data_IF_194948609197
#
_entry.id   IF_194948609197
#
_cell.length_a   1.000
_cell.length_b   1.000
_cell.length_c   1.000
_cell.angle_alpha   90.00
_cell.angle_beta   90.00
_cell.angle_gamma   90.00
#
_symmetry.space_group_name_H-M   'P 1'
#
loop_
_entity.id
_entity.type
_entity.pdbx_description
1 polymer ?
#
# COMPACT_ATOMS: atom_id res chain seq x y z
N UNK A 1 -8.58 -39.24 -79.34
CA UNK A 1 -7.93 -38.36 -78.62
C UNK A 1 -7.83 -37.77 -77.19
N UNK A 2 -7.44 -38.81 -76.29
CA UNK A 2 -7.67 -38.20 -74.76
C UNK A 2 -6.56 -37.42 -74.15
N UNK A 3 -5.93 -36.02 -74.20
CA UNK A 3 -4.72 -35.83 -73.47
C UNK A 3 -4.85 -36.36 -71.88
N UNK A 4 -3.64 -36.63 -71.46
CA UNK A 4 -3.93 -37.31 -69.46
C UNK A 4 -2.98 -35.79 -69.00
N UNK A 5 -3.46 -34.99 -68.40
CA UNK A 5 -3.05 -34.10 -67.75
C UNK A 5 -2.01 -34.89 -66.36
N UNK A 6 -0.75 -34.90 -66.59
CA UNK A 6 0.14 -34.95 -65.56
C UNK A 6 0.35 -33.92 -64.53
N UNK A 7 0.77 -34.43 -63.19
CA UNK A 7 0.94 -33.91 -62.01
C UNK A 7 1.94 -32.65 -62.17
N UNK A 8 1.93 -31.26 -61.80
CA UNK A 8 3.01 -30.52 -61.50
C UNK A 8 3.77 -30.45 -60.39
N UNK A 9 4.77 -30.49 -60.37
CA UNK A 9 5.74 -30.42 -59.14
C UNK A 9 5.47 -29.15 -58.83
N UNK A 10 5.01 -29.00 -57.76
CA UNK A 10 5.36 -27.50 -56.48
C UNK A 10 6.62 -27.66 -56.50
N UNK A 11 8.25 -26.65 -56.71
CA UNK A 11 8.65 -26.26 -56.25
C UNK A 11 8.66 -25.37 -54.87
N UNK A 12 8.74 -26.00 -54.19
CA UNK A 12 8.99 -25.10 -52.55
C UNK A 12 10.31 -24.45 -52.66
N UNK A 13 10.30 -23.49 -52.78
CA UNK A 13 12.03 -22.57 -52.73
C UNK A 13 12.52 -22.16 -51.26
N UNK A 14 12.93 -23.50 -50.54
CA UNK A 14 12.99 -23.78 -49.19
C UNK A 14 14.15 -22.41 -48.38
N UNK A 15 14.77 -21.76 -49.40
CA UNK A 15 15.62 -20.82 -49.11
C UNK A 15 14.52 -19.37 -48.48
N UNK A 16 13.43 -19.04 -49.25
CA UNK A 16 12.78 -18.20 -48.96
C UNK A 16 11.84 -18.77 -46.89
N UNK A 17 11.80 -19.93 -46.73
CA UNK A 17 11.34 -20.20 -45.43
C UNK A 17 11.94 -20.21 -44.39
N UNK A 18 13.42 -20.17 -44.64
CA UNK A 18 14.54 -20.07 -44.00
C UNK A 18 14.72 -18.23 -43.05
N UNK A 19 14.97 -17.42 -44.43
CA UNK A 19 14.73 -16.13 -44.23
C UNK A 19 14.03 -15.67 -43.45
N UNK A 20 12.51 -15.83 -43.59
CA UNK A 20 11.59 -15.41 -42.52
C UNK A 20 12.04 -16.36 -40.98
N UNK A 21 12.47 -17.09 -40.98
CA UNK A 21 12.19 -17.82 -39.72
C UNK A 21 12.97 -17.23 -38.61
N UNK A 22 14.14 -16.51 -39.33
CA UNK A 22 15.22 -16.08 -38.59
C UNK A 22 15.46 -14.43 -38.31
N UNK A 23 14.62 -13.61 -39.65
CA UNK A 23 13.96 -12.65 -39.44
C UNK A 23 12.83 -12.24 -38.12
N UNK A 24 11.90 -13.27 -37.72
CA UNK A 24 11.15 -13.79 -36.66
C UNK A 24 12.41 -13.52 -35.36
N UNK A 25 13.01 -14.03 -35.54
CA UNK A 25 13.57 -14.36 -34.03
C UNK A 25 14.57 -13.33 -33.75
N UNK A 26 15.21 -12.39 -34.97
CA UNK A 26 15.68 -11.31 -34.37
C UNK A 26 14.80 -10.05 -33.97
N UNK A 27 13.30 -9.88 -34.40
CA UNK A 27 12.81 -9.48 -33.98
C UNK A 27 12.45 -9.17 -32.87
N UNK A 28 12.18 -10.79 -31.99
CA UNK A 28 11.56 -11.26 -30.95
C UNK A 28 12.73 -11.15 -29.53
N UNK A 29 13.78 -10.73 -29.91
CA UNK A 29 14.98 -10.32 -28.88
C UNK A 29 15.36 -9.79 -28.92
N UNK A 30 14.58 -8.10 -29.21
CA UNK A 30 14.89 -6.70 -28.77
C UNK A 30 13.76 -6.43 -28.04
N UNK A 31 12.89 -7.06 -27.99
CA UNK A 31 11.40 -7.26 -27.39
C UNK A 31 12.46 -7.38 -25.67
N UNK A 32 13.09 -8.31 -25.04
CA UNK A 32 13.86 -8.34 -24.06
C UNK A 32 14.19 -7.51 -23.38
N UNK A 33 14.48 -6.49 -23.58
CA UNK A 33 14.70 -5.19 -22.22
C UNK A 33 13.84 -4.64 -21.93
N UNK A 34 12.93 -4.69 -21.02
CA UNK A 34 12.45 -3.41 -20.25
C UNK A 34 13.33 -2.63 -20.02
N UNK A 35 12.92 -1.03 -20.50
CA UNK A 35 13.68 -0.08 -19.96
C UNK A 35 13.86 0.58 -18.56
N UNK A 36 14.25 -0.15 -17.53
CA UNK A 36 14.47 0.60 -15.86
C UNK A 36 13.59 1.84 -16.37
N UNK A 37 13.72 2.78 -17.33
CA UNK A 37 13.47 3.98 -17.01
C UNK A 37 11.37 3.85 -17.19
N UNK A 38 10.84 3.27 -17.88
CA UNK A 38 9.67 2.59 -18.20
C UNK A 38 9.11 2.22 -16.99
N UNK A 39 9.43 1.22 -16.30
CA UNK A 39 8.89 1.06 -15.08
C UNK A 39 8.97 1.95 -13.73
N UNK A 40 10.27 3.17 -13.94
CA UNK A 40 10.69 4.31 -12.78
C UNK A 40 8.70 5.44 -12.91
N UNK A 41 8.72 5.71 -14.58
CA UNK A 41 7.83 6.43 -14.58
C UNK A 41 6.44 5.91 -14.33
N UNK A 42 6.26 4.73 -14.60
CA UNK A 42 4.98 4.02 -13.72
C UNK A 42 5.07 4.04 -12.22
N UNK A 43 6.05 4.15 -11.64
CA UNK A 43 6.20 3.83 -10.44
C UNK A 43 5.91 5.45 -9.72
N UNK A 44 6.65 6.47 -10.43
CA UNK A 44 6.90 7.59 -10.26
C UNK A 44 5.22 8.43 -10.19
N UNK A 45 4.71 7.93 -11.59
CA UNK A 45 3.54 9.13 -12.06
C UNK A 45 2.05 8.17 -10.41
N UNK A 46 2.44 6.51 -10.80
CA UNK A 46 1.48 6.05 -9.20
C UNK A 46 1.55 6.49 -8.55
N UNK A 47 3.17 7.08 -7.57
CA UNK A 47 3.26 7.47 -6.75
C UNK A 47 2.53 8.53 -6.39
N UNK A 48 2.92 9.59 -7.60
CA UNK A 48 2.04 10.93 -7.19
C UNK A 48 0.98 10.74 -7.35
N UNK A 49 0.01 10.27 -7.99
CA UNK A 49 -1.53 10.02 -8.02
C UNK A 49 -1.87 9.25 -6.38
N UNK A 50 -0.91 8.49 -6.23
CA UNK A 50 -1.46 8.74 -4.32
C UNK A 50 -0.59 9.52 -3.34
N UNK A 51 -0.18 10.98 -3.98
CA UNK A 51 0.54 12.08 -2.73
C UNK A 51 -0.73 12.73 -2.30
N UNK A 52 -2.05 13.14 -2.98
CA UNK A 52 -3.05 14.00 -2.53
C UNK A 52 -3.30 13.41 -1.54
N UNK A 53 -2.87 13.17 -0.26
CA UNK A 53 -3.16 12.38 1.26
C UNK A 53 -2.12 11.63 1.60
N UNK A 54 -1.19 11.61 1.24
CA UNK A 54 0.57 10.78 1.42
C UNK A 54 0.78 10.54 3.00
N UNK A 55 -0.56 10.86 3.80
CA UNK A 55 -0.74 10.00 4.97
C UNK A 55 -1.76 8.84 5.09
N UNK A 56 -1.54 8.21 5.75
CA UNK A 56 -2.69 7.65 5.95
C UNK A 56 -3.53 8.63 6.46
N UNK A 57 -5.46 8.66 5.35
CA UNK A 57 -6.10 9.76 5.81
C UNK A 57 -6.30 9.79 7.49
N UNK A 58 -6.53 10.70 8.21
CA UNK A 58 -7.07 10.67 9.87
C UNK A 58 -9.03 10.39 8.61
N UNK A 59 -9.76 9.57 9.88
CA UNK A 59 -10.97 9.11 9.08
C UNK A 59 -11.87 10.24 8.70
N UNK A 60 -11.43 11.57 9.00
CA UNK A 60 -12.14 12.50 9.06
C UNK A 60 -11.74 13.09 6.95
N UNK A 61 -10.69 12.55 6.70
CA UNK A 61 -9.89 13.38 4.92
C UNK A 61 -9.91 11.75 4.28
N UNK A 62 -10.22 10.65 4.72
CA UNK A 62 -10.32 9.52 3.59
C UNK A 62 -10.98 10.30 2.33
N UNK A 63 -10.30 10.66 0.84
CA UNK A 63 -11.04 10.72 -0.40
C UNK A 63 -9.82 11.75 -1.07
N UNK A 64 -9.41 11.12 -1.88
CA UNK A 64 -8.60 12.45 -3.08
C UNK A 64 -9.45 12.52 -4.06
N UNK A 65 -10.22 13.67 -4.03
CA UNK A 65 -11.99 14.41 -4.97
C UNK A 65 -11.29 14.51 -6.35
N UNK A 66 -9.94 14.87 -6.53
CA UNK A 66 -9.84 14.82 -8.23
C UNK A 66 -8.42 13.72 -8.16
N UNK A 67 -8.14 13.19 -9.45
CA UNK A 67 -6.84 12.44 -9.49
C UNK A 67 -6.44 11.33 -11.07
N UNK A 68 -6.16 11.54 -11.24
CA UNK A 68 -5.98 10.73 -12.93
C UNK A 68 -5.63 9.42 -12.47
N UNK A 69 -6.22 8.61 -11.16
CA UNK A 69 -6.43 7.06 -11.57
C UNK A 69 -6.54 6.15 -12.05
N UNK A 70 -7.56 6.76 -13.40
CA UNK A 70 -8.26 5.97 -14.23
C UNK A 70 -7.06 5.75 -15.27
N UNK A 71 -6.23 6.29 -15.59
CA UNK A 71 -5.10 7.26 -16.57
C UNK A 71 -4.45 5.96 -16.08
N UNK A 72 -3.93 6.25 -15.06
CA UNK A 72 -2.23 5.19 -14.18
C UNK A 72 -2.85 4.02 -14.04
N UNK A 73 -3.89 3.74 -13.56
CA UNK A 73 -4.44 2.35 -14.21
C UNK A 73 -4.04 1.61 -15.01
N UNK A 74 -4.65 2.89 -16.08
CA UNK A 74 -5.20 1.59 -17.46
C UNK A 74 -3.36 1.97 -17.59
N UNK A 75 -2.63 2.73 -17.69
CA UNK A 75 -0.90 2.25 -18.17
C UNK A 75 -0.37 1.21 -17.39
N UNK A 76 -0.94 1.06 -16.39
CA UNK A 76 0.17 -0.02 -15.90
C UNK A 76 -0.86 -1.40 -16.64
N UNK A 77 -1.93 -1.23 -16.92
CA UNK A 77 -2.49 -2.69 -17.47
C UNK A 77 -2.42 -2.90 -18.36
N UNK A 78 -2.07 -1.32 -19.60
CA UNK A 78 -1.41 -1.54 -20.98
C UNK A 78 0.06 -2.29 -20.60
N UNK A 79 1.12 -1.77 -19.59
CA UNK A 79 1.83 -2.07 -19.49
C UNK A 79 2.17 -3.87 -19.27
N UNK A 80 1.48 -4.26 -18.52
CA UNK A 80 1.69 -5.38 -17.98
C UNK A 80 0.98 -6.54 -19.43
N UNK A 81 0.04 -5.82 -19.87
CA UNK A 81 -0.28 -6.74 -21.43
C UNK A 81 0.95 -6.75 -22.31
N UNK A 82 1.67 -5.73 -22.23
CA UNK A 82 2.79 -5.59 -23.23
C UNK A 82 3.80 -6.67 -22.63
N UNK A 83 4.09 -6.91 -21.35
CA UNK A 83 5.14 -7.72 -21.05
C UNK A 83 4.60 -9.19 -20.21
N UNK A 84 3.82 -10.46 -21.19
CA UNK A 84 3.49 -11.57 -20.48
C UNK A 84 4.20 -12.11 -19.40
N UNK A 85 5.50 -12.24 -20.00
CA UNK A 85 6.72 -12.76 -19.49
C UNK A 85 7.62 -12.24 -18.43
N UNK A 86 6.62 -11.95 -17.61
CA UNK A 86 7.45 -10.77 -16.24
C UNK A 86 6.19 -10.53 -15.10
N UNK A 87 6.01 -12.25 -14.74
CA UNK A 87 5.00 -12.44 -13.30
C UNK A 87 5.38 -11.68 -12.38
N UNK A 88 6.16 -11.48 -11.79
CA UNK A 88 7.27 -10.50 -10.54
C UNK A 88 6.60 -9.57 -10.98
N UNK A 89 6.95 -8.61 -11.79
CA UNK A 89 6.83 -7.29 -12.40
C UNK A 89 5.34 -7.04 -12.26
N UNK A 90 4.65 -8.04 -13.20
CA UNK A 90 3.09 -7.75 -12.84
C UNK A 90 2.76 -7.86 -12.06
N UNK A 91 2.76 -9.03 -11.07
CA UNK A 91 2.35 -9.12 -9.65
C UNK A 91 2.65 -8.01 -8.85
N UNK A 92 4.04 -7.33 -8.81
CA UNK A 92 4.41 -5.70 -8.03
C UNK A 92 3.54 -4.54 -8.39
N UNK A 93 3.12 -4.77 -10.00
CA UNK A 93 2.15 -3.40 -10.19
C UNK A 93 0.70 -3.54 -10.31
N UNK A 94 0.83 -5.20 -9.96
CA UNK A 94 -1.04 -5.22 -9.98
C UNK A 94 -1.17 -4.67 -8.18
N UNK A 95 -0.53 -4.75 -6.88
CA UNK A 95 -0.08 -4.73 -5.97
C UNK A 95 -0.77 -3.22 -5.75
N UNK A 96 0.33 -2.40 -6.26
CA UNK A 96 0.16 -1.03 -6.49
C UNK A 96 -0.70 -0.78 -7.21
N UNK A 97 -1.44 -0.94 -8.07
CA UNK A 97 -2.54 -0.63 -8.18
C UNK A 97 -3.76 -0.78 -7.66
N UNK A 98 -3.62 -1.90 -7.07
CA UNK A 98 -4.73 -2.17 -5.78
C UNK A 98 -4.85 -1.20 -4.62
N UNK A 99 -3.59 -0.30 -4.38
CA UNK A 99 -3.37 0.19 -3.47
C UNK A 99 -3.74 1.80 -3.75
N UNK A 100 -3.80 1.96 -5.34
CA UNK A 100 -3.65 3.55 -5.92
C UNK A 100 -5.49 3.24 -6.05
N UNK A 101 -6.23 2.12 -6.18
CA UNK A 101 -7.50 1.92 -6.00
C UNK A 101 -8.08 2.01 -4.52
N UNK A 102 -7.88 1.83 -3.79
CA UNK A 102 -8.10 1.83 -2.70
C UNK A 102 -7.53 3.74 -2.10
N UNK A 103 -6.73 4.27 -2.49
CA UNK A 103 -6.61 5.50 -1.83
C UNK A 103 -7.68 6.48 -2.57
N UNK A 104 -8.65 6.00 -3.72
CA UNK A 104 -9.81 6.82 -4.40
C UNK A 104 -10.92 5.77 -4.41
N UNK A 105 -11.05 5.10 -3.09
CA UNK A 105 -12.46 4.39 -2.73
C UNK A 105 -12.99 3.53 -3.76
N UNK A 106 -11.81 2.94 -4.64
CA UNK A 106 -12.66 1.76 -5.71
C UNK A 106 -12.39 0.60 -5.19
N UNK A 107 -13.04 0.01 -4.17
CA UNK A 107 -12.98 -1.28 -3.31
C UNK A 107 -12.65 -2.21 -4.33
N UNK A 108 -13.88 -2.45 -4.37
CA UNK A 108 -14.19 -3.92 -6.04
C UNK A 108 -12.86 -3.76 -6.84
N UNK A 109 -12.35 -2.92 -7.37
CA UNK A 109 -11.23 -2.42 -8.50
C UNK A 109 -9.85 -3.26 -7.32
N UNK A 110 -9.74 -2.61 -6.22
CA UNK A 110 -8.81 -3.03 -5.14
C UNK A 110 -8.63 -4.48 -5.04
N UNK A 111 -9.64 -4.92 -5.20
CA UNK A 111 -9.70 -6.38 -4.41
C UNK A 111 -9.57 -7.46 -5.86
N UNK A 112 -10.45 -6.98 -6.95
CA UNK A 112 -9.88 -7.73 -8.55
C UNK A 112 -8.69 -7.46 -8.51
N UNK A 113 -7.76 -6.37 -8.51
CA UNK A 113 -6.45 -6.39 -8.92
C UNK A 113 -5.35 -7.10 -7.71
N UNK A 114 -5.88 -7.19 -6.09
CA UNK A 114 -5.28 -8.05 -5.36
C UNK A 114 -5.72 -9.81 -6.17
N UNK A 115 -6.76 -10.12 -6.25
CA UNK A 115 -6.62 -11.17 -6.88
C UNK A 115 -6.10 -11.95 -7.88
N UNK A 116 -5.47 -11.03 -8.60
CA UNK A 116 -4.99 -11.32 -10.03
C UNK A 116 -3.24 -11.84 -9.97
N UNK A 117 -2.61 -11.28 -8.08
CA UNK A 117 -1.72 -11.42 -7.59
C UNK A 117 -1.59 -12.64 -7.31
N UNK A 118 -0.05 -13.43 -8.08
CA UNK A 118 0.37 -14.57 -7.60
C UNK A 118 1.45 -14.46 -6.76
N UNK A 119 0.99 -14.90 -5.36
CA UNK A 119 1.89 -14.67 -4.22
C UNK A 119 3.06 -15.20 -4.23
N UNK A 120 3.74 -16.36 -5.11
CA UNK A 120 4.65 -16.85 -5.63
C UNK A 120 5.40 -15.66 -5.97
N UNK A 121 5.61 -14.69 -6.80
CA UNK A 121 6.04 -14.40 -7.65
C UNK A 121 6.10 -12.24 -7.16
N UNK A 122 6.09 -12.22 -6.03
CA UNK A 122 6.32 -11.28 -5.28
C UNK A 122 7.73 -11.47 -4.52
N UNK A 123 8.57 -10.30 -4.69
CA UNK A 123 9.88 -10.64 -4.02
C UNK A 123 10.05 -9.68 -2.83
N UNK A 124 9.07 -8.56 -2.89
CA UNK A 124 9.87 -7.25 -1.75
C UNK A 124 8.81 -7.82 -0.44
N UNK A 125 9.34 -7.45 0.65
CA UNK A 125 8.82 -7.46 1.88
C UNK A 125 7.33 -6.65 1.94
N UNK A 126 7.56 -5.60 1.29
CA UNK A 126 6.04 -4.56 0.89
C UNK A 126 5.53 -5.29 0.71
N UNK A 127 5.40 -5.63 -0.81
CA UNK A 127 4.12 -6.34 -1.60
C UNK A 127 3.68 -7.97 -1.15
N UNK A 128 4.50 -8.42 -0.37
CA UNK A 128 4.28 -9.29 0.54
C UNK A 128 3.35 -8.90 1.36
N UNK A 129 3.72 -7.96 2.49
CA UNK A 129 2.75 -7.71 3.34
C UNK A 129 1.57 -7.11 3.25
N UNK A 130 1.51 -6.33 2.29
CA UNK A 130 0.35 -5.62 1.17
C UNK A 130 -0.67 -6.70 0.90
N UNK A 131 -0.16 -7.50 0.17
CA UNK A 131 -0.93 -8.76 -0.67
C UNK A 131 -1.58 -9.32 0.66
N UNK A 132 -0.90 -9.97 2.11
CA UNK A 132 -0.97 -10.72 2.67
C UNK A 132 -2.51 -10.04 3.32
N UNK A 133 -1.86 -8.79 3.95
CA UNK A 133 -3.05 -7.92 4.56
C UNK A 133 -4.53 -7.48 3.89
N UNK A 134 -4.35 -7.91 2.66
CA UNK A 134 -5.84 -7.07 1.58
C UNK A 134 -6.55 -7.21 1.93
N UNK A 135 -7.29 -8.36 2.80
CA UNK A 135 -8.86 -7.84 3.23
C UNK A 135 -8.88 -6.90 4.37
N UNK A 136 -7.95 -6.79 5.17
CA UNK A 136 -8.04 -6.09 6.58
C UNK A 136 -7.85 -4.46 5.78
N UNK A 137 -7.16 -4.40 4.80
CA UNK A 137 -6.49 -2.86 4.27
C UNK A 137 -8.05 -2.89 3.61
N UNK A 138 -8.86 -3.77 2.67
CA UNK A 138 -10.01 -2.79 2.03
C UNK A 138 -11.13 -2.92 2.78
N UNK A 139 -11.19 -3.63 4.41
CA UNK A 139 -11.89 -2.64 5.07
C UNK A 139 -11.76 -1.82 5.81
N UNK A 140 -10.59 -1.62 6.21
CA UNK A 140 -10.55 -0.49 6.72
C UNK A 140 -10.31 0.99 5.97
N UNK A 141 -9.97 0.85 4.95
CA UNK A 141 -10.37 1.76 3.86
C UNK A 141 -11.71 1.99 3.57
N UNK A 142 -12.39 1.41 3.87
CA UNK A 142 -13.90 1.51 3.87
C UNK A 142 -14.49 1.74 4.92
N UNK A 143 -14.56 0.91 5.92
CA UNK A 143 -14.74 1.67 7.68
C UNK A 143 -14.21 3.20 8.06
N UNK A 144 -13.21 3.46 7.54
CA UNK A 144 -12.49 4.38 8.31
C UNK A 144 -13.35 5.98 8.38
N UNK A 145 -14.74 6.28 7.55
CA UNK A 145 -15.01 7.54 7.13
C UNK A 145 -15.99 7.18 7.75
N UNK A 146 -16.73 5.94 8.49
CA UNK A 146 -17.89 5.56 9.00
C UNK A 146 -17.73 5.47 10.80
N UNK A 147 -19.08 5.47 10.96
CA UNK A 147 -19.31 4.98 12.63
C UNK A 147 -19.27 2.94 12.73
N UNK A 148 -18.70 2.47 13.12
CA UNK A 148 -18.09 1.53 13.73
C UNK A 148 -19.14 0.88 14.50
N UNK A 149 -19.83 -0.12 13.78
CA UNK A 149 -20.89 -1.75 14.29
C UNK A 149 -19.84 -2.36 15.06
N UNK A 150 -20.45 -3.25 16.36
CA UNK A 150 -20.30 -4.41 16.31
C UNK A 150 -19.65 -4.84 15.95
N UNK A 151 -19.94 -5.45 14.41
CA UNK A 151 -19.11 -6.21 13.95
C UNK A 151 -17.81 -5.78 13.29
N UNK A 152 -17.95 -4.17 13.03
CA UNK A 152 -16.49 -3.69 12.96
C UNK A 152 -15.49 -3.82 14.27
N UNK A 153 -16.03 -4.01 15.27
CA UNK A 153 -14.92 -4.03 16.20
C UNK A 153 -14.15 -5.43 16.50
N UNK A 154 -15.14 -6.22 15.84
CA UNK A 154 -14.42 -7.89 15.82
C UNK A 154 -13.55 -7.74 14.71
N UNK A 155 -14.12 -6.69 13.26
CA UNK A 155 -12.99 -6.92 12.58
C UNK A 155 -11.57 -6.02 12.86
N UNK A 156 -11.55 -4.99 13.46
CA UNK A 156 -10.98 -4.18 13.97
C UNK A 156 -9.97 -4.81 14.94
N UNK A 157 -10.60 -5.39 15.87
CA UNK A 157 -9.55 -6.30 16.64
C UNK A 157 -8.83 -7.73 15.56
N UNK A 158 -9.45 -8.12 14.44
CA UNK A 158 -8.41 -9.10 13.75
C UNK A 158 -7.57 -8.29 12.99
N UNK A 159 -8.33 -7.23 12.93
CA UNK A 159 -6.61 -6.31 11.92
C UNK A 159 -5.94 -6.06 12.59
N UNK A 160 -6.27 -5.85 14.05
CA UNK A 160 -4.78 -4.87 14.90
C UNK A 160 -3.88 -5.97 14.81
N UNK A 161 -4.54 -7.44 15.34
CA UNK A 161 -3.27 -8.61 15.38
C UNK A 161 -3.11 -9.04 14.13
N UNK A 162 -3.85 -9.06 12.98
CA UNK A 162 -2.56 -9.20 11.51
C UNK A 162 -1.68 -8.53 11.71
N UNK A 163 -1.83 -7.09 11.71
CA UNK A 163 -1.23 -6.25 11.31
C UNK A 163 0.09 -6.23 12.29
N UNK A 164 0.01 -6.56 13.77
CA UNK A 164 1.13 -6.37 14.64
C UNK A 164 2.28 -7.15 13.82
N UNK A 165 1.28 -8.74 13.48
CA UNK A 165 1.79 -10.45 13.19
C UNK A 165 2.79 -9.55 12.22
N UNK A 166 2.58 -9.24 10.88
CA UNK A 166 2.75 -8.18 9.79
C UNK A 166 3.97 -7.46 10.39
N UNK A 167 3.75 -6.86 11.39
CA UNK A 167 5.18 -5.66 11.66
C UNK A 167 6.13 -6.25 11.98
N UNK A 168 5.97 -7.37 12.75
CA UNK A 168 6.80 -8.28 13.69
C UNK A 168 7.73 -9.09 12.78
N UNK A 169 7.48 -9.31 11.52
CA UNK A 169 8.38 -10.00 10.45
C UNK A 169 8.82 -8.51 9.45
N UNK A 170 8.88 -7.58 9.67
CA UNK A 170 8.88 -6.58 8.58
C UNK A 170 10.59 -5.70 8.82
N UNK A 171 11.20 -6.24 9.71
CA UNK A 171 12.60 -5.71 10.77
C UNK A 171 13.92 -5.27 9.71
N UNK A 172 13.62 -5.64 8.59
CA UNK A 172 14.54 -5.44 7.43
C UNK A 172 13.55 -4.30 5.97
N UNK A 173 12.89 -4.06 6.71
CA UNK A 173 11.86 -3.30 5.87
C UNK A 173 11.20 -1.72 6.50
N UNK A 174 11.81 -0.89 7.01
CA UNK A 174 11.49 -0.19 7.83
C UNK A 174 10.13 0.44 7.22
N UNK A 175 10.23 1.10 6.11
CA UNK A 175 9.70 2.22 5.48
C UNK A 175 7.61 1.43 6.03
N UNK A 176 7.60 -0.01 5.06
CA UNK A 176 6.76 -0.60 5.08
C UNK A 176 5.75 -0.82 6.84
N UNK A 177 7.24 -1.33 7.46
CA UNK A 177 6.79 -1.49 8.85
C UNK A 177 6.03 -0.07 9.32
N UNK A 178 6.67 0.83 9.27
CA UNK A 178 6.23 2.00 9.99
C UNK A 178 5.03 2.68 9.36
N UNK A 179 4.33 2.47 7.91
CA UNK A 179 3.47 2.39 7.44
C UNK A 179 2.26 1.51 7.95
N UNK A 180 2.39 0.50 8.12
CA UNK A 180 1.42 -0.35 8.95
C UNK A 180 1.28 -0.17 9.97
N UNK A 181 2.24 0.29 11.17
CA UNK A 181 2.05 0.31 12.18
C UNK A 181 1.35 1.30 12.59
N UNK A 182 1.51 2.60 11.75
CA UNK A 182 0.61 3.60 11.49
C UNK A 182 -0.79 3.67 11.06
N UNK A 183 -1.07 2.60 10.48
CA UNK A 183 -2.55 2.09 10.37
C UNK A 183 -2.76 1.61 11.41
N UNK A 184 -2.37 0.34 11.70
CA UNK A 184 -2.99 0.14 13.53
C UNK A 184 -3.22 0.61 14.47
N UNK A 185 -2.15 2.28 14.71
CA UNK A 185 -2.85 2.94 15.66
C UNK A 185 -3.98 4.14 15.15
N UNK A 186 -4.60 4.09 13.97
CA UNK A 186 -5.07 4.75 14.02
C UNK A 186 -6.60 3.87 13.37
N UNK A 187 -6.62 2.78 13.33
CA UNK A 187 -7.66 1.61 13.37
C UNK A 187 -8.12 1.66 15.63
N UNK A 188 -6.63 1.63 16.26
CA UNK A 188 -6.89 1.44 17.45
C UNK A 188 -7.33 3.25 18.14
N UNK A 189 -7.29 3.83 17.34
CA UNK A 189 -7.64 5.18 17.92
C UNK A 189 -9.39 5.65 17.43
N UNK A 190 -9.48 4.97 16.36
CA UNK A 190 -11.02 4.82 15.77
C UNK A 190 -12.03 3.84 16.86
N UNK A 191 -11.39 2.75 17.07
CA UNK A 191 -11.82 1.98 17.90
C UNK A 191 -12.16 2.23 19.56
N UNK A 192 -10.92 3.01 19.89
CA UNK A 192 -10.83 3.73 20.84
C UNK A 192 -12.32 5.01 21.87
N UNK A 193 -12.13 5.85 20.31
CA UNK A 193 -13.44 7.12 20.35
C UNK A 193 -14.38 6.51 20.33
N UNK A 194 -14.67 5.16 19.80
CA UNK A 194 -16.37 5.05 19.72
C UNK A 194 -16.63 3.97 20.87
N UNK A 195 -15.36 3.41 21.55
CA UNK A 195 -15.69 2.62 22.71
C UNK A 195 -16.59 2.90 23.88
N UNK A 196 -16.31 2.02 24.45
CA UNK A 196 -16.93 2.08 26.16
C UNK A 196 -15.52 2.73 26.66
N UNK A 197 -15.89 2.97 27.94
CA UNK A 197 -14.61 3.44 28.83
C UNK A 197 -13.57 2.40 29.04
N UNK A 198 -13.88 1.24 29.22
CA UNK A 198 -13.00 0.31 29.27
C UNK A 198 -12.11 0.02 27.80
N UNK A 199 -13.06 -0.48 26.67
CA UNK A 199 -12.45 -0.36 25.65
C UNK A 199 -11.47 0.41 25.28
N UNK A 200 -11.96 2.24 25.30
CA UNK A 200 -11.47 3.33 24.82
C UNK A 200 -9.99 3.25 25.45
N UNK A 201 -9.92 3.03 27.26
CA UNK A 201 -8.98 2.61 27.39
C UNK A 201 -7.72 1.54 26.89
N UNK A 202 -8.53 0.57 26.77
CA UNK A 202 -8.04 -0.59 26.02
C UNK A 202 -7.36 -0.64 24.73
N UNK A 203 -8.04 0.19 24.19
CA UNK A 203 -7.39 0.25 22.16
C UNK A 203 -6.35 1.37 22.37
N UNK A 204 -6.68 3.03 23.18
CA UNK A 204 -5.73 3.58 23.16
C UNK A 204 -4.51 3.40 24.43
N UNK A 205 -4.42 2.47 24.99
CA UNK A 205 -3.18 2.40 25.50
C UNK A 205 -2.01 1.31 24.62
N UNK A 206 -3.16 0.15 24.24
CA UNK A 206 -2.44 -0.32 22.91
C UNK A 206 -2.22 -0.13 21.93
N UNK A 207 -2.67 0.45 21.10
CA UNK A 207 -2.22 1.04 20.27
C UNK A 207 -1.50 2.30 20.30
N UNK A 208 -0.92 3.53 20.78
CA UNK A 208 0.16 4.10 21.28
C UNK A 208 0.99 3.30 21.58
N UNK A 209 1.60 2.61 22.34
CA UNK A 209 1.78 1.80 23.41
C UNK A 209 2.93 0.99 21.91
N UNK A 210 1.82 0.31 21.12
CA UNK A 210 2.75 -0.22 19.84
C UNK A 210 3.17 0.88 19.02
N UNK A 211 2.77 1.83 18.77
CA UNK A 211 3.47 2.61 18.04
C UNK A 211 4.65 3.19 18.18
N UNK A 212 4.43 3.92 19.61
CA UNK A 212 5.55 4.31 20.14
C UNK A 212 7.01 3.49 20.20
N UNK A 213 7.05 1.88 20.10
CA UNK A 213 8.04 1.76 20.08
C UNK A 213 8.46 1.10 18.72
N UNK A 214 7.89 1.78 17.74
CA UNK A 214 8.54 2.17 16.36
C UNK A 214 8.86 3.69 15.92
N UNK A 215 9.20 4.37 16.84
CA UNK A 215 9.76 5.38 17.23
C UNK A 215 11.21 5.12 17.61
N UNK A 216 12.60 6.27 16.53
CA UNK A 216 13.60 5.87 17.57
C UNK A 216 13.57 7.01 18.47
N UNK A 217 14.63 7.40 19.47
CA UNK A 217 14.88 8.17 20.41
C UNK A 217 14.81 9.38 19.63
N UNK A 218 15.89 9.49 18.37
CA UNK A 218 15.96 10.99 17.92
C UNK A 218 14.54 11.16 17.47
N UNK A 219 13.74 10.17 16.54
CA UNK A 219 12.21 10.89 16.53
C UNK A 219 12.04 11.51 17.44
N UNK A 220 11.50 11.08 18.90
CA UNK A 220 10.75 11.48 19.93
C UNK A 220 11.49 12.74 20.26
N UNK A 221 12.89 13.02 20.78
CA UNK A 221 13.68 14.27 20.44
C UNK A 221 12.73 15.19 20.02
N UNK A 222 13.40 15.07 18.67
CA UNK A 222 12.73 15.78 17.68
C UNK A 222 10.91 16.47 17.34
N UNK A 223 10.16 15.10 17.48
CA UNK A 223 8.89 15.78 18.08
C UNK A 223 8.45 16.68 19.21
N UNK A 224 9.13 16.27 20.25
CA UNK A 224 9.27 16.99 21.62
C UNK A 224 9.77 18.58 21.06
N UNK A 225 10.72 18.46 20.66
CA UNK A 225 11.09 20.06 20.42
C UNK A 225 10.81 20.85 19.32
N UNK A 226 10.02 19.84 18.17
CA UNK A 226 8.55 20.79 17.61
C UNK A 226 7.20 21.01 18.57
N UNK A 227 7.02 20.12 18.96
CA UNK A 227 5.94 20.54 19.92
C UNK A 227 6.21 21.70 21.00
N UNK A 228 7.32 21.96 21.45
CA UNK A 228 8.04 22.93 22.53
C UNK A 228 8.08 24.58 21.45
N UNK A 229 8.39 24.48 20.61
CA UNK A 229 9.02 25.41 19.62
C UNK A 229 8.72 25.97 18.69
N UNK A 230 7.49 24.91 17.75
CA UNK A 230 6.84 25.28 16.52
C UNK A 230 7.79 25.50 15.56
N UNK A 231 9.33 25.02 15.03
CA UNK A 231 10.39 26.08 14.76
C UNK A 231 10.94 24.74 14.19
N UNK A 232 11.15 23.52 14.94
CA UNK A 232 12.18 22.52 14.38
C UNK A 232 11.44 21.97 12.79
N UNK A 233 12.40 21.87 11.84
CA UNK A 233 11.65 21.15 10.10
C UNK A 233 11.62 19.66 10.71
N UNK A 234 10.69 19.12 10.87
CA UNK A 234 10.88 17.67 10.68
C UNK A 234 11.45 16.98 9.10
N UNK A 235 11.97 16.08 9.67
CA UNK A 235 12.93 15.87 8.48
C UNK A 235 13.09 15.10 7.52
N UNK A 236 11.85 14.06 7.82
CA UNK A 236 11.50 12.81 7.14
C UNK A 236 10.13 12.44 7.42
N UNK A 237 9.39 11.74 6.17
CA UNK A 237 8.09 11.41 6.91
C UNK A 237 7.63 10.96 7.53
N UNK A 238 8.27 9.75 8.06
CA UNK A 238 8.09 9.34 9.35
C UNK A 238 7.65 9.89 10.71
N UNK A 239 8.52 10.94 10.63
CA UNK A 239 8.59 12.08 12.00
C UNK A 239 7.11 13.08 11.31
N UNK A 240 6.84 13.45 9.80
CA UNK A 240 5.53 14.09 9.47
C UNK A 240 4.18 12.97 10.10
N UNK A 241 4.46 11.85 9.36
CA UNK A 241 3.24 10.95 9.84
C UNK A 241 3.27 11.10 11.43
N UNK A 242 4.00 10.79 12.00
CA UNK A 242 3.93 10.36 13.57
C UNK A 242 3.45 11.99 14.35
N UNK A 243 3.78 12.95 13.89
CA UNK A 243 2.50 14.63 14.44
C UNK A 243 1.23 14.12 14.12
N UNK A 244 0.95 13.59 12.90
CA UNK A 244 -0.77 13.08 12.22
C UNK A 244 -1.26 12.38 13.46
N UNK A 245 -0.57 11.72 13.72
CA UNK A 245 -0.89 10.23 15.24
C UNK A 245 -1.27 11.07 16.17
N UNK A 246 -0.13 11.97 16.78
CA UNK A 246 -0.52 12.67 17.81
C UNK A 246 -1.40 13.59 18.24
N UNK A 247 -1.81 14.29 17.04
CA UNK A 247 -2.81 15.57 17.06
C UNK A 247 -3.78 14.79 17.01
N UNK A 248 -4.03 13.29 16.48
CA UNK A 248 -5.46 12.82 16.24
C UNK A 248 -5.47 12.47 17.99
N UNK A 249 -4.57 11.21 18.67
CA UNK A 249 -4.21 11.06 19.87
C UNK A 249 -4.73 11.95 20.96
N UNK A 250 -4.12 13.49 21.05
CA UNK A 250 -4.40 14.31 21.69
C UNK A 250 -5.81 14.57 21.67
N UNK A 251 -6.11 14.82 20.56
CA UNK A 251 -7.94 15.35 20.68
C UNK A 251 -8.90 14.05 21.82
N UNK A 252 -8.30 12.92 21.45
CA UNK A 252 -9.12 11.81 22.24
C UNK A 252 -9.00 11.79 23.66
N UNK A 253 -7.29 12.40 23.56
CA UNK A 253 -6.81 12.49 25.65
C UNK A 253 -7.54 13.94 26.40
N UNK A 254 -7.67 14.94 25.45
CA UNK A 254 -8.60 16.07 25.54
C UNK A 254 -9.91 15.85 25.91
N UNK A 255 -10.61 14.67 25.40
CA UNK A 255 -12.04 14.80 25.76
C UNK A 255 -12.14 13.53 27.08
N UNK A 256 -10.90 12.92 27.08
CA UNK A 256 -11.24 11.83 28.11
C UNK A 256 -9.74 11.61 28.81
N UNK A 257 -9.25 12.90 29.59
CA UNK A 257 -8.12 12.97 30.17
C UNK A 257 -7.09 11.65 31.26
N UNK A 258 -7.96 10.83 31.68
CA UNK A 258 -7.68 9.63 32.13
C UNK A 258 -6.93 8.54 31.35
N UNK A 259 -7.35 8.52 29.92
CA UNK A 259 -6.92 7.57 29.25
C UNK A 259 -5.02 7.90 29.13
N UNK A 260 -4.33 8.84 29.51
CA UNK A 260 -3.02 9.17 29.06
C UNK A 260 -2.20 8.46 30.22
N UNK A 261 -2.87 8.25 31.50
CA UNK A 261 -2.52 7.15 32.61
C UNK A 261 -1.72 5.96 31.86
N UNK A 262 -2.37 5.20 30.89
CA UNK A 262 -1.84 4.08 29.86
C UNK A 262 -1.12 3.94 29.07
N UNK A 263 -0.54 5.14 28.51
CA UNK A 263 0.53 5.58 28.10
C UNK A 263 1.85 5.57 28.82
N UNK A 264 2.68 4.43 28.63
CA UNK A 264 3.90 3.62 29.00
C UNK A 264 5.64 4.66 28.97
N UNK A 265 5.41 5.44 27.69
CA UNK A 265 6.49 6.41 27.17
C UNK A 265 5.77 7.78 28.01
N UNK A 266 6.94 7.89 28.61
CA UNK A 266 6.88 9.62 29.01
C UNK A 266 6.88 10.43 27.93
N UNK A 267 7.93 10.57 27.37
CA UNK A 267 7.88 11.13 26.37
C UNK A 267 7.04 11.54 25.43
N UNK A 268 6.07 10.43 25.11
CA UNK A 268 5.27 10.33 24.02
C UNK A 268 3.72 10.91 25.00
N UNK A 269 3.82 10.50 25.70
CA UNK A 269 2.58 11.05 27.04
C UNK A 269 2.44 12.28 27.03
N UNK A 270 4.23 13.03 27.26
CA UNK A 270 4.03 14.69 26.97
C UNK A 270 3.62 15.37 25.94
N UNK A 271 3.90 14.76 24.57
CA UNK A 271 3.99 14.98 23.21
C UNK A 271 1.91 14.98 23.23
N UNK A 272 1.53 13.88 23.89
CA UNK A 272 -0.30 13.99 24.17
C UNK A 272 -0.80 15.04 24.98
N UNK A 273 -0.32 15.87 25.68
CA UNK A 273 -0.75 16.47 26.81
C UNK A 273 -1.19 18.33 25.52
#
# INVERSE_FOLDING_TARGET
>A
MNQKNGPRSVVFNSRALIIGIILCFVAASIAGCITTKQVEEIVAKSNESMLPGAGLPPAETAGASEGHWQEDATRIDAFIAAHPGQEALAGALRVRQAMLFLAYEQYNLANASFEMVNLQYLSTARDKALYHLRRHLIWWFRQSKEDFSDDDFQKGSEALLELQKTIDTLNNSPDIRDYLAEMRVYIALQMARQGNDSERIKYFGDGINQYVKTLTGEDLALLLANHKNGKELLKNRRQIRALAVIKTASGLAKETPEILNVVNNTDFRTLLQ
#
